data_IF_055772953725
#
_entry.id   IF_055772953725
#
_cell.length_a   1.000
_cell.length_b   1.000
_cell.length_c   1.000
_cell.angle_alpha   90.00
_cell.angle_beta   90.00
_cell.angle_gamma   90.00
#
_symmetry.space_group_name_H-M   'P 1'
#
loop_
_entity.id
_entity.type
_entity.pdbx_description
1 polymer ?
#
# COMPACT_ATOMS: atom_id res chain seq x y z
N UNK A 1 21.33 -3.94 34.40
CA UNK A 1 22.25 -3.12 34.29
C UNK A 1 22.72 -3.84 32.39
N UNK A 2 21.84 -3.66 31.23
CA UNK A 2 22.79 -4.55 30.25
C UNK A 2 23.52 -3.83 29.68
N UNK A 3 24.85 -4.54 29.45
CA UNK A 3 26.22 -3.26 29.10
C UNK A 3 25.49 -2.63 27.61
N UNK A 4 26.47 -1.36 27.86
CA UNK A 4 26.46 -0.55 26.36
C UNK A 4 27.52 -1.47 25.42
N UNK A 5 27.76 -1.80 25.13
CA UNK A 5 28.49 -2.99 23.93
C UNK A 5 28.41 -3.60 22.97
N UNK A 6 26.98 -3.60 22.95
CA UNK A 6 26.32 -4.39 21.42
C UNK A 6 27.25 -3.64 20.31
N UNK A 7 27.94 -3.60 19.92
CA UNK A 7 28.38 -3.26 18.91
C UNK A 7 27.57 -3.14 17.42
N UNK A 8 26.58 -2.17 17.17
CA UNK A 8 25.43 -2.28 16.16
C UNK A 8 26.21 -2.83 15.14
N UNK A 9 26.93 -4.54 14.61
CA UNK A 9 27.02 -4.88 13.26
C UNK A 9 26.22 -4.64 12.16
N UNK A 10 26.41 -3.43 11.22
CA UNK A 10 25.53 -3.11 10.13
C UNK A 10 24.55 -4.35 9.74
N UNK A 11 23.90 -4.63 9.13
CA UNK A 11 23.26 -5.77 8.88
C UNK A 11 23.09 -6.25 7.79
N UNK A 12 23.91 -7.23 7.52
CA UNK A 12 24.45 -7.59 6.05
C UNK A 12 23.23 -8.54 5.13
N UNK A 13 23.22 -8.77 3.88
CA UNK A 13 22.71 -9.41 3.15
C UNK A 13 23.27 -9.65 1.65
N UNK A 14 23.29 -10.80 1.61
CA UNK A 14 23.48 -11.41 0.18
C UNK A 14 22.90 -10.68 -1.02
N UNK A 15 24.26 -10.47 -1.76
CA UNK A 15 24.01 -10.04 -3.43
C UNK A 15 23.55 -11.10 -4.21
N UNK A 16 22.76 -10.94 -5.10
CA UNK A 16 22.70 -12.38 -6.28
C UNK A 16 22.72 -11.64 -7.11
N UNK A 17 23.01 -12.19 -8.55
CA UNK A 17 22.72 -12.27 -9.63
C UNK A 17 21.27 -12.42 -10.17
N UNK A 18 20.95 -12.23 -11.71
CA UNK A 18 19.52 -12.26 -11.94
C UNK A 18 19.28 -13.92 -12.37
N UNK A 19 20.81 -15.13 -12.25
CA UNK A 19 20.23 -16.47 -11.94
C UNK A 19 19.84 -17.40 -10.52
N UNK A 20 20.50 -15.99 -9.84
CA UNK A 20 19.94 -16.55 -8.18
C UNK A 20 21.15 -16.99 -7.67
N UNK A 21 22.80 -16.45 -8.33
CA UNK A 21 23.76 -17.07 -7.23
C UNK A 21 23.99 -16.04 -6.50
N UNK A 22 24.65 -16.58 -5.42
CA UNK A 22 24.95 -15.39 -4.52
C UNK A 22 26.49 -14.54 -5.34
N UNK A 23 26.61 -13.55 -4.98
CA UNK A 23 27.99 -12.84 -5.40
C UNK A 23 28.97 -12.55 -4.76
N UNK A 24 28.58 -12.60 -3.57
CA UNK A 24 28.79 -11.69 -2.30
C UNK A 24 28.08 -10.56 -1.54
N UNK A 25 28.29 -10.11 -0.25
CA UNK A 25 27.68 -9.77 0.78
C UNK A 25 27.43 -8.43 0.76
N UNK A 26 26.46 -7.77 0.59
CA UNK A 26 25.94 -6.02 0.77
C UNK A 26 25.30 -5.54 2.82
N UNK A 27 26.51 -4.43 2.58
CA UNK A 27 26.36 -3.96 3.59
C UNK A 27 25.11 -3.08 3.81
N UNK A 28 23.82 -3.23 4.96
CA UNK A 28 22.79 -1.71 4.80
C UNK A 28 23.01 -1.28 5.97
N UNK A 29 22.33 -0.16 5.79
CA UNK A 29 22.20 0.91 5.98
C UNK A 29 21.82 0.72 7.69
N UNK A 30 22.43 0.80 9.02
CA UNK A 30 21.28 0.66 10.20
C UNK A 30 20.24 1.58 10.44
N UNK A 31 20.45 3.00 10.01
CA UNK A 31 19.36 3.95 9.85
C UNK A 31 18.29 3.85 9.50
N UNK A 32 17.58 2.76 8.63
CA UNK A 32 17.05 2.09 7.46
C UNK A 32 16.54 0.80 8.24
N UNK A 33 17.75 -0.13 8.62
CA UNK A 33 17.04 -1.85 8.68
C UNK A 33 17.64 -1.94 9.52
N UNK A 34 17.99 -1.74 10.41
CA UNK A 34 18.31 -1.60 12.20
C UNK A 34 17.29 -0.90 12.94
N UNK A 35 15.99 -0.28 12.52
CA UNK A 35 15.39 1.10 13.36
C UNK A 35 14.51 -0.05 14.09
N UNK A 36 14.01 0.46 15.02
CA UNK A 36 13.06 0.23 15.89
C UNK A 36 11.47 -0.28 15.85
N UNK A 37 10.99 -1.39 15.55
CA UNK A 37 9.44 -1.58 15.07
C UNK A 37 8.59 -0.98 15.33
N UNK A 38 7.59 -0.04 14.61
CA UNK A 38 6.62 0.53 15.18
C UNK A 38 5.34 -0.05 14.57
N UNK A 39 4.48 -0.91 15.30
CA UNK A 39 3.45 -1.95 14.26
C UNK A 39 2.06 -0.10 14.17
N UNK A 40 1.81 0.53 15.73
CA UNK A 40 1.09 1.53 15.18
C UNK A 40 1.30 2.40 13.93
N UNK A 41 2.46 2.78 14.24
CA UNK A 41 2.95 3.73 12.65
C UNK A 41 2.71 3.25 11.72
N UNK A 42 3.05 1.99 10.91
CA UNK A 42 2.77 1.13 10.64
C UNK A 42 0.74 0.99 9.64
N UNK A 43 0.39 0.77 10.98
CA UNK A 43 -0.80 0.36 11.13
C UNK A 43 -1.59 2.02 10.10
N UNK A 44 -1.05 2.93 11.04
CA UNK A 44 -1.68 4.61 10.63
C UNK A 44 -1.35 4.41 8.72
N UNK A 45 -0.05 4.46 8.88
CA UNK A 45 0.28 4.87 7.27
C UNK A 45 -0.23 4.00 6.30
N UNK A 46 -0.72 2.41 6.43
CA UNK A 46 -1.73 1.72 5.64
C UNK A 46 -3.35 2.50 5.56
N UNK A 47 -3.59 2.83 6.62
CA UNK A 47 -5.13 3.07 6.74
C UNK A 47 -4.80 4.63 6.16
N UNK A 48 -3.98 5.71 6.14
CA UNK A 48 -3.62 6.75 5.51
C UNK A 48 -3.99 6.26 4.00
N UNK A 49 -3.07 5.41 3.11
CA UNK A 49 -2.71 5.22 2.06
C UNK A 49 -4.30 4.25 1.63
N UNK A 50 -5.11 3.12 2.20
CA UNK A 50 -5.88 2.50 1.72
C UNK A 50 -7.41 3.82 1.62
N UNK A 51 -7.16 4.86 2.25
CA UNK A 51 -7.98 5.96 2.78
C UNK A 51 -8.04 6.58 1.71
N UNK A 52 -6.72 7.22 1.22
CA UNK A 52 -6.39 8.08 -0.05
C UNK A 52 -6.72 6.98 -1.53
N UNK A 53 -7.14 6.31 -1.51
CA UNK A 53 -7.53 5.54 -2.30
C UNK A 53 -9.13 5.47 -2.66
N UNK A 54 -9.92 5.98 -2.13
CA UNK A 54 -11.05 5.98 -2.02
C UNK A 54 -11.90 7.26 -2.67
N UNK A 55 -12.47 6.89 -3.94
CA UNK A 55 -12.76 8.65 -4.46
C UNK A 55 -14.32 9.14 -3.77
N UNK A 56 -14.95 8.68 -2.94
CA UNK A 56 -16.21 9.37 -1.88
C UNK A 56 -17.05 9.89 -2.46
N UNK A 57 -17.48 9.59 -3.84
CA UNK A 57 -18.30 9.88 -5.13
C UNK A 57 -19.43 9.31 -4.54
N UNK A 58 -19.86 8.39 -3.53
CA UNK A 58 -21.01 7.51 -3.33
C UNK A 58 -22.27 8.67 -2.73
N UNK A 59 -23.27 8.79 -2.99
CA UNK A 59 -24.60 9.80 -3.17
C UNK A 59 -25.70 9.15 -2.63
N UNK A 60 -26.82 9.54 -1.91
CA UNK A 60 -28.49 8.80 -1.86
C UNK A 60 -28.75 10.46 -1.49
N UNK A 61 -30.48 9.91 -2.01
CA UNK A 61 -30.92 11.35 -1.70
C UNK A 61 -31.90 10.77 -0.27
N UNK A 62 -31.92 12.11 0.87
CA UNK A 62 -32.53 12.16 1.78
C UNK A 62 -34.28 12.70 1.27
N UNK A 63 -34.78 12.28 2.41
CA UNK A 63 -36.48 12.16 2.07
C UNK A 63 -36.80 13.97 1.81
N UNK A 64 -35.72 14.95 1.91
CA UNK A 64 -35.89 16.40 1.76
C UNK A 64 -35.60 16.51 0.59
N UNK A 65 -34.39 15.93 -0.04
CA UNK A 65 -33.79 16.07 -1.86
C UNK A 65 -35.01 15.26 -2.57
N UNK A 66 -35.78 14.39 -2.41
CA UNK A 66 -36.29 13.48 -3.02
C UNK A 66 -37.60 14.28 -4.01
N UNK A 67 -37.62 13.70 -5.05
CA UNK A 67 -38.74 14.98 -5.98
C UNK A 67 -40.54 13.94 -5.58
N UNK A 68 -41.48 14.90 -5.11
CA UNK A 68 -42.72 14.71 -4.75
C UNK A 68 -43.29 15.39 -3.73
N UNK A 69 -44.64 14.79 -3.59
CA UNK A 69 -45.23 15.28 -2.00
C UNK A 69 -45.10 15.76 -0.89
N UNK A 70 -45.01 17.31 -1.22
CA UNK A 70 -44.55 18.29 -0.33
C UNK A 70 -46.02 18.26 0.94
N UNK A 71 -47.00 17.54 0.23
CA UNK A 71 -48.15 18.15 1.18
C UNK A 71 -48.43 16.95 2.04
N UNK A 72 -49.27 17.05 3.19
CA UNK A 72 -49.71 15.88 3.72
C UNK A 72 -50.95 14.88 3.16
N UNK A 73 -50.76 13.45 3.45
CA UNK A 73 -51.40 12.76 2.87
C UNK A 73 -53.04 12.44 2.83
N UNK A 74 -52.81 12.29 4.15
CA UNK A 74 -54.41 12.51 4.71
C UNK A 74 -54.33 13.73 6.05
N UNK A 75 -55.75 13.87 6.55
CA UNK A 75 -55.80 14.67 7.57
C UNK A 75 -55.48 14.26 9.37
N UNK A 76 -54.73 14.52 10.41
CA UNK A 76 -54.16 14.14 11.09
C UNK A 76 -54.96 13.02 12.14
N UNK A 77 -55.72 13.15 12.09
CA UNK A 77 -57.67 12.31 12.93
C UNK A 77 -59.02 12.01 11.85
N UNK A 78 -59.52 10.55 12.09
CA UNK A 78 -60.47 10.23 11.35
C UNK A 78 -60.30 9.64 10.27
N UNK A 79 -59.52 9.01 9.94
CA UNK A 79 -59.28 8.24 8.88
C UNK A 79 -58.99 6.69 8.99
N UNK A 80 -58.81 6.37 10.22
CA UNK A 80 -58.31 5.06 10.84
C UNK A 80 -57.38 4.59 10.40
N UNK A 81 -55.95 4.87 10.04
CA UNK A 81 -55.26 4.81 9.57
C UNK A 81 -53.95 5.24 9.99
N UNK A 82 -53.09 4.55 10.15
CA UNK A 82 -51.69 6.01 10.85
C UNK A 82 -51.38 6.71 9.98
N UNK A 83 -50.92 7.92 11.43
CA UNK A 83 -50.37 9.19 10.84
C UNK A 83 -49.08 9.70 9.97
N UNK A 84 -49.77 9.64 9.45
CA UNK A 84 -48.38 10.18 8.24
C UNK A 84 -47.95 11.47 7.64
N UNK A 85 -46.93 11.93 7.65
CA UNK A 85 -46.92 13.34 6.70
C UNK A 85 -47.03 13.26 5.36
N UNK A 86 -45.82 13.16 4.50
CA UNK A 86 -46.14 13.41 3.30
C UNK A 86 -45.24 11.74 2.84
N UNK A 87 -45.49 11.23 1.42
CA UNK A 87 -45.25 10.10 0.82
C UNK A 87 -43.34 9.60 0.82
N UNK A 88 -42.86 10.75 0.86
CA UNK A 88 -41.15 11.15 0.87
C UNK A 88 -40.62 10.07 1.89
N UNK A 89 -41.22 10.21 3.12
CA UNK A 89 -40.79 9.22 4.42
C UNK A 89 -40.22 7.94 3.79
N UNK A 90 -39.29 7.52 4.59
CA UNK A 90 -38.19 6.11 4.07
C UNK A 90 -38.78 5.10 4.29
N UNK A 91 -40.28 4.96 4.53
CA UNK A 91 -41.19 3.60 4.96
C UNK A 91 -41.80 3.41 3.50
N UNK A 92 -42.05 4.48 2.55
CA UNK A 92 -42.63 4.56 1.40
C UNK A 92 -41.57 4.08 0.36
N UNK A 93 -42.47 3.55 -1.01
CA UNK A 93 -41.93 2.86 -2.16
C UNK A 93 -41.62 4.78 -2.97
N UNK A 94 -39.91 4.47 -3.28
CA UNK A 94 -39.61 6.03 -3.66
C UNK A 94 -39.00 6.87 -2.55
N UNK A 95 -39.19 6.63 -1.27
CA UNK A 95 -38.84 7.39 -0.10
C UNK A 95 -37.86 7.50 0.16
N UNK A 96 -36.92 9.05 0.36
CA UNK A 96 -35.92 9.24 0.74
C UNK A 96 -34.65 8.46 1.76
N UNK A 97 -33.79 8.44 1.52
CA UNK A 97 -32.97 7.08 2.40
C UNK A 97 -32.39 7.87 3.75
N UNK A 98 -32.72 7.19 5.21
CA UNK A 98 -32.43 8.12 6.56
C UNK A 98 -31.58 8.67 6.61
N UNK A 99 -30.40 7.86 6.41
CA UNK A 99 -28.23 8.26 6.68
C UNK A 99 -28.13 8.35 5.54
N UNK A 100 -28.83 8.67 4.22
CA UNK A 100 -28.15 8.75 3.11
C UNK A 100 -26.86 9.22 2.92
N UNK A 101 -26.01 8.34 2.33
CA UNK A 101 -24.03 8.67 2.13
C UNK A 101 -24.31 9.92 1.31
N UNK A 102 -23.40 10.80 1.75
CA UNK A 102 -22.95 12.35 1.00
C UNK A 102 -21.25 12.06 0.47
N UNK A 103 -21.11 12.49 -0.64
CA UNK A 103 -19.85 13.01 -1.09
C UNK A 103 -18.73 13.13 0.05
N UNK A 104 -17.95 12.80 0.11
CA UNK A 104 -16.84 13.02 1.11
C UNK A 104 -15.34 12.74 1.12
N UNK A 105 -14.20 13.26 1.40
CA UNK A 105 -12.76 13.51 1.50
C UNK A 105 -12.94 11.85 2.31
N UNK A 106 -12.19 11.28 2.48
CA UNK A 106 -11.54 10.02 3.10
C UNK A 106 -10.19 10.16 3.78
N UNK A 107 -9.79 11.12 3.45
CA UNK A 107 -8.33 10.98 3.28
C UNK A 107 -7.79 11.73 5.04
N UNK A 108 -7.21 10.67 5.49
CA UNK A 108 -6.25 10.94 6.60
C UNK A 108 -5.07 11.66 6.71
N UNK A 109 -4.52 12.66 7.20
CA UNK A 109 -3.19 13.25 7.37
C UNK A 109 -2.82 12.49 8.38
N UNK A 110 -1.17 12.24 7.86
CA UNK A 110 -0.20 11.32 8.30
C UNK A 110 1.31 12.65 8.44
N UNK A 111 1.52 13.02 9.35
CA UNK A 111 3.04 13.68 9.87
C UNK A 111 3.88 12.93 9.09
N UNK A 112 4.77 13.54 8.08
CA UNK A 112 6.21 13.24 7.68
C UNK A 112 6.90 12.74 8.84
N UNK A 113 7.05 12.51 10.06
CA UNK A 113 8.23 11.84 10.90
C UNK A 113 7.37 10.56 11.07
N UNK A 114 6.14 10.88 10.98
CA UNK A 114 5.35 8.93 11.37
C UNK A 114 5.61 8.19 9.92
N UNK A 115 5.23 8.94 8.49
CA UNK A 115 5.58 8.23 7.25
C UNK A 115 6.98 7.35 7.64
N UNK A 116 7.91 8.43 8.15
CA UNK A 116 9.40 8.13 7.39
C UNK A 116 9.98 6.76 8.71
N UNK A 117 9.34 6.50 10.04
CA UNK A 117 9.43 5.65 11.06
C UNK A 117 8.60 4.62 10.56
N UNK A 118 7.42 4.40 9.97
CA UNK A 118 6.62 3.41 9.86
C UNK A 118 7.26 2.74 8.33
N UNK A 119 7.85 3.65 7.19
CA UNK A 119 9.09 3.07 6.32
C UNK A 119 9.88 2.22 6.57
N UNK A 120 10.60 3.23 8.16
CA UNK A 120 12.02 2.05 8.69
C UNK A 120 11.36 1.05 9.08
N UNK A 121 10.33 1.33 9.75
CA UNK A 121 9.74 -0.08 10.76
C UNK A 121 9.65 -1.20 9.64
N UNK A 122 8.97 -0.55 8.55
CA UNK A 122 8.12 -1.88 7.50
C UNK A 122 9.67 -2.50 7.00
N UNK A 123 10.90 -2.21 6.50
CA UNK A 123 11.78 -2.22 5.93
C UNK A 123 12.40 -3.30 7.04
N UNK A 124 12.73 -2.92 8.36
CA UNK A 124 13.39 -3.89 9.43
C UNK A 124 12.89 -5.23 9.47
N UNK A 125 11.20 -4.66 9.24
CA UNK A 125 10.77 -6.22 9.80
C UNK A 125 10.78 -7.32 8.07
N UNK A 126 10.81 -6.71 7.34
CA UNK A 126 10.98 -7.76 6.40
C UNK A 126 12.21 -8.03 6.29
N UNK A 127 13.54 -7.35 6.55
CA UNK A 127 15.03 -7.52 6.67
C UNK A 127 14.80 -8.82 7.87
N UNK A 128 14.17 -8.64 8.84
CA UNK A 128 13.95 -9.82 10.18
C UNK A 128 13.50 -10.73 9.63
N UNK A 129 12.51 -11.05 8.80
CA UNK A 129 11.92 -11.88 7.95
C UNK A 129 13.14 -12.69 7.09
N UNK A 130 13.74 -12.11 6.39
CA UNK A 130 14.42 -12.83 5.66
C UNK A 130 13.83 -12.47 4.30
N UNK A 131 12.64 -11.63 3.90
CA UNK A 131 11.94 -11.12 2.94
C UNK A 131 12.61 -10.84 2.12
N UNK A 132 14.16 -9.71 2.36
CA UNK A 132 14.60 -9.13 1.52
C UNK A 132 16.00 -9.66 0.30
N UNK A 133 15.91 -9.39 -0.77
CA UNK A 133 16.60 -9.80 -1.35
C UNK A 133 16.99 -8.77 -2.74
N UNK A 134 18.73 -8.45 -2.42
CA UNK A 134 19.08 -7.47 -2.78
C UNK A 134 20.14 -8.17 -4.51
N UNK A 135 20.13 -7.88 -5.63
CA UNK A 135 20.57 -8.27 -6.83
C UNK A 135 20.77 -7.10 -7.32
N UNK A 136 21.81 -7.62 -7.75
CA UNK A 136 23.51 -6.78 -8.84
C UNK A 136 22.61 -5.82 -9.39
N UNK A 137 22.11 -5.83 -10.90
CA UNK A 137 21.44 -5.58 -11.80
C UNK A 137 20.34 -6.27 -12.54
N UNK A 138 19.01 -5.97 -13.12
CA UNK A 138 17.85 -6.63 -13.78
C UNK A 138 18.22 -6.55 -15.20
N UNK A 139 19.00 -6.80 -15.73
CA UNK A 139 19.28 -6.26 -17.47
C UNK A 139 18.49 -7.08 -17.68
N UNK A 140 17.51 -6.71 -18.83
CA UNK A 140 16.88 -7.75 -19.59
C UNK A 140 16.75 -7.35 -21.47
N UNK A 141 17.21 -8.20 -22.23
CA UNK A 141 18.32 -7.87 -23.28
C UNK A 141 16.68 -7.46 -23.93
N UNK A 142 15.56 -8.20 -23.86
CA UNK A 142 14.47 -8.11 -24.11
C UNK A 142 13.08 -8.20 -23.30
N UNK A 143 12.07 -7.16 -23.58
CA UNK A 143 11.15 -7.11 -22.83
C UNK A 143 10.07 -8.06 -22.71
N UNK A 144 10.50 -9.37 -22.38
CA UNK A 144 9.60 -10.70 -22.80
C UNK A 144 9.97 -10.91 -21.11
N UNK A 145 8.16 -10.91 -20.81
CA UNK A 145 7.52 -11.47 -19.65
C UNK A 145 8.26 -12.94 -18.98
N UNK A 146 8.73 -13.85 -19.80
CA UNK A 146 9.38 -15.49 -19.36
C UNK A 146 10.70 -14.94 -18.89
N UNK A 147 10.93 -14.14 -19.46
CA UNK A 147 12.86 -13.57 -18.64
C UNK A 147 12.60 -13.19 -17.47
N UNK A 148 11.77 -12.41 -16.87
CA UNK A 148 11.22 -11.89 -15.62
C UNK A 148 11.15 -12.87 -14.75
N UNK A 149 9.61 -13.82 -15.20
CA UNK A 149 9.31 -14.65 -14.53
C UNK A 149 10.31 -15.73 -13.95
N UNK A 150 10.70 -16.13 -14.47
CA UNK A 150 12.85 -17.50 -14.55
C UNK A 150 13.18 -16.57 -13.55
N UNK A 151 13.68 -15.09 -13.83
CA UNK A 151 14.18 -14.47 -12.67
C UNK A 151 14.08 -14.28 -11.72
N UNK A 152 12.55 -13.97 -11.56
CA UNK A 152 11.66 -14.38 -10.19
C UNK A 152 11.82 -15.92 -9.45
N UNK A 153 11.60 -16.19 -10.19
CA UNK A 153 11.29 -17.89 -10.08
C UNK A 153 13.38 -18.84 -9.13
N UNK A 154 14.55 -18.12 -10.14
CA UNK A 154 15.57 -18.59 -9.67
C UNK A 154 15.98 -17.70 -8.12
N UNK A 155 15.43 -16.41 -7.89
CA UNK A 155 15.53 -15.38 -6.74
C UNK A 155 14.83 -16.37 -5.39
N UNK A 156 13.88 -17.02 -5.79
CA UNK A 156 12.56 -17.59 -4.72
C UNK A 156 11.26 -16.53 -4.57
N UNK A 157 11.23 -15.77 -5.59
CA UNK A 157 10.16 -14.56 -5.16
C UNK A 157 9.13 -14.66 -6.40
N UNK A 158 8.46 -15.80 -6.17
CA UNK A 158 7.37 -16.18 -6.88
C UNK A 158 6.07 -15.71 -6.44
N UNK A 159 5.90 -15.28 -5.06
CA UNK A 159 4.35 -15.11 -4.36
C UNK A 159 4.79 -13.44 -3.91
N UNK A 160 3.85 -12.48 -4.95
CA UNK A 160 3.74 -11.17 -4.70
C UNK A 160 5.35 -10.64 -4.55
N UNK A 161 6.20 -10.73 -5.57
CA UNK A 161 7.43 -10.16 -5.30
C UNK A 161 7.21 -8.62 -5.71
N UNK A 162 7.69 -7.29 -5.16
CA UNK A 162 8.05 -5.98 -4.85
C UNK A 162 9.60 -5.75 -5.29
N UNK A 163 9.30 -5.25 -6.81
CA UNK A 163 11.09 -5.42 -7.66
C UNK A 163 10.95 -3.69 -7.86
N UNK A 164 11.87 -3.37 -6.94
CA UNK A 164 12.28 -1.59 -6.55
C UNK A 164 13.64 -1.40 -7.63
N UNK A 165 13.43 -0.74 -8.26
CA UNK A 165 14.60 0.27 -9.39
C UNK A 165 14.97 1.38 -8.84
N UNK A 166 15.94 2.09 -8.98
CA UNK A 166 16.23 3.46 -9.11
C UNK A 166 15.46 4.06 -10.08
N UNK A 167 16.18 3.61 -11.48
CA UNK A 167 15.35 4.98 -12.30
C UNK A 167 14.01 3.75 -13.36
N UNK A 168 13.77 4.00 -14.26
CA UNK A 168 12.68 3.56 -15.33
C UNK A 168 13.77 3.19 -16.24
N UNK A 169 13.55 1.78 -16.51
CA UNK A 169 13.69 0.66 -17.82
C UNK A 169 12.53 0.48 -17.88
N UNK A 170 12.42 0.57 -19.23
CA UNK A 170 11.37 0.33 -20.25
C UNK A 170 11.64 -1.11 -20.54
N UNK A 171 12.45 -1.92 -20.61
CA UNK A 171 12.68 -3.59 -20.51
C UNK A 171 12.05 -4.35 -19.79
N UNK A 172 12.57 -3.36 -18.22
CA UNK A 172 12.00 -4.33 -17.36
C UNK A 172 10.27 -3.94 -16.87
N UNK A 173 9.84 -2.66 -17.21
CA UNK A 173 8.96 -2.45 -16.93
C UNK A 173 7.65 -3.17 -17.65
N UNK A 174 7.86 -3.45 -19.04
CA UNK A 174 7.19 -4.39 -19.67
C UNK A 174 7.18 -5.61 -19.76
N UNK A 175 8.45 -6.21 -19.25
CA UNK A 175 8.25 -7.80 -18.72
C UNK A 175 7.83 -7.85 -17.13
N UNK A 176 7.43 -6.86 -16.80
CA UNK A 176 6.79 -6.92 -15.24
C UNK A 176 5.49 -6.61 -15.62
N UNK A 177 5.00 -5.84 -16.61
CA UNK A 177 3.25 -5.14 -16.15
C UNK A 177 2.63 -6.11 -16.23
N UNK A 178 2.61 -7.52 -17.04
CA UNK A 178 1.65 -8.72 -17.02
C UNK A 178 1.53 -9.54 -16.27
N UNK A 179 2.89 -9.35 -15.09
CA UNK A 179 3.01 -10.45 -13.99
C UNK A 179 2.00 -10.01 -12.81
N UNK A 180 0.82 -11.28 -12.69
CA UNK A 180 0.01 -10.57 -11.76
C UNK A 180 0.81 -10.95 -9.92
N UNK A 181 1.58 -11.66 -9.81
CA UNK A 181 2.88 -12.09 -9.09
C UNK A 181 3.80 -10.80 -8.52
N UNK A 182 4.17 -9.91 -9.57
CA UNK A 182 5.21 -9.14 -9.42
C UNK A 182 4.53 -7.79 -9.60
N UNK A 183 4.83 -6.82 -8.54
CA UNK A 183 4.70 -5.09 -8.84
C UNK A 183 5.76 -4.57 -8.93
N UNK A 184 6.12 -3.64 -9.52
CA UNK A 184 7.13 -2.67 -9.94
C UNK A 184 6.95 -1.68 -9.77
N UNK A 185 7.79 -0.81 -8.81
CA UNK A 185 7.80 0.17 -8.29
C UNK A 185 9.46 1.11 -8.15
N UNK A 186 9.35 2.32 -7.95
CA UNK A 186 10.70 2.91 -7.86
C UNK A 186 10.95 3.70 -6.70
N UNK A 187 12.42 3.88 -6.64
CA UNK A 187 12.67 4.43 -4.82
C UNK A 187 11.57 5.62 -4.51
N UNK A 188 11.31 6.25 -5.12
CA UNK A 188 10.24 7.60 -5.49
C UNK A 188 9.28 7.74 -4.94
N UNK A 189 8.18 6.38 -5.34
CA UNK A 189 7.16 5.95 -5.42
C UNK A 189 6.97 4.59 -4.02
N UNK A 190 7.77 4.35 -4.00
CA UNK A 190 7.57 3.32 -2.96
C UNK A 190 7.29 3.60 -1.34
N UNK A 191 6.09 2.72 -1.48
CA UNK A 191 5.12 2.80 -0.02
C UNK A 191 4.82 1.92 0.74
N UNK A 192 4.72 1.87 2.22
CA UNK A 192 4.50 1.09 3.07
C UNK A 192 3.52 -0.18 2.87
N UNK A 193 2.25 0.20 2.34
CA UNK A 193 1.46 -0.76 1.97
C UNK A 193 1.90 -2.02 1.37
N UNK A 194 2.74 -1.58 0.21
CA UNK A 194 3.43 -2.52 -0.57
C UNK A 194 4.76 -3.46 -0.20
N UNK A 195 5.33 -2.87 0.47
CA UNK A 195 6.87 -3.75 1.17
C UNK A 195 5.91 -4.62 2.43
N UNK A 196 4.78 -3.97 3.18
CA UNK A 196 4.11 -4.93 3.69
C UNK A 196 3.16 -6.08 2.87
N UNK A 197 2.87 -5.71 1.62
CA UNK A 197 1.99 -6.77 1.01
C UNK A 197 2.78 -7.64 0.07
N UNK A 198 4.13 -7.11 -0.04
CA UNK A 198 4.85 -8.00 -0.65
C UNK A 198 5.43 -9.08 0.35
N UNK A 199 5.62 -10.82 -0.62
CA UNK A 199 6.05 -11.57 0.03
C UNK A 199 7.44 -11.24 -0.08
N UNK A 200 7.81 -10.93 -0.87
CA UNK A 200 9.44 -10.79 -1.22
C UNK A 200 9.81 -9.13 -1.35
N UNK A 201 10.88 -8.84 -1.19
CA UNK A 201 11.35 -7.27 -1.82
C UNK A 201 12.42 -7.88 -2.28
N UNK A 202 12.36 -7.50 -3.10
CA UNK A 202 14.11 -7.39 -4.54
C UNK A 202 14.51 -5.74 -4.92
N UNK A 203 15.54 -5.53 -3.90
CA UNK A 203 16.16 -4.54 -4.45
C UNK A 203 17.19 -4.84 -5.68
N UNK A 204 17.53 -3.59 -6.63
CA UNK A 204 18.78 -3.82 -7.12
C UNK A 204 19.80 -2.94 -6.46
N UNK A 205 21.09 -3.17 -6.20
CA UNK A 205 22.40 -2.62 -5.73
C UNK A 205 22.01 -0.96 -5.78
N UNK A 206 21.89 -0.60 -6.84
CA UNK A 206 21.90 1.15 -7.20
C UNK A 206 20.72 1.50 -6.35
N UNK A 207 19.33 0.84 -6.20
CA UNK A 207 18.15 1.05 -5.55
C UNK A 207 18.43 0.87 -4.03
N UNK A 208 18.86 0.08 -4.06
CA UNK A 208 19.23 -0.07 -2.44
C UNK A 208 20.08 1.53 -2.00
N UNK A 209 21.14 1.78 -2.83
CA UNK A 209 21.72 2.80 -2.47
C UNK A 209 20.95 4.24 -2.24
N UNK A 210 20.30 4.56 -3.50
CA UNK A 210 19.03 5.14 -3.45
C UNK A 210 18.28 5.27 -2.23
N UNK A 211 18.05 4.05 -1.95
CA UNK A 211 16.76 4.12 -1.02
C UNK A 211 17.94 4.91 0.72
N UNK A 212 18.74 4.15 0.17
CA UNK A 212 19.69 4.75 1.94
C UNK A 212 20.04 6.23 1.76
N UNK A 213 20.14 7.05 0.53
CA UNK A 213 20.19 8.24 0.80
C UNK A 213 18.73 8.87 0.98
N UNK A 214 17.61 8.62 0.12
CA UNK A 214 16.79 9.21 0.41
C UNK A 214 15.71 9.28 1.60
N UNK A 215 15.95 7.96 2.45
CA UNK A 215 15.39 7.52 3.79
C UNK A 215 16.20 7.74 5.16
N UNK A 216 17.27 7.85 4.35
CA UNK A 216 18.36 7.80 6.00
C UNK A 216 17.79 8.91 7.22
#
# INVERSE_FOLDING_TARGET
MLSKEERKTMPKTALYNMEGKAIGEVELSDAIFAAPINEAAMHLVVRSYLAAQRQGTQSALTRGEVRGGGRKIYRQKGTGNARHHGNRAPQFKHGGVVFAPKPRDYYIAVNKKVRRLAFKSAMTSKLNAGEIIVVDALNLKEAKTKLMAEALKKLKAEKKALVVLPERDENVVRATANLAQAKLTYVNTLNVYDILNAGKVVLTKAAKECVEEVYA
#
